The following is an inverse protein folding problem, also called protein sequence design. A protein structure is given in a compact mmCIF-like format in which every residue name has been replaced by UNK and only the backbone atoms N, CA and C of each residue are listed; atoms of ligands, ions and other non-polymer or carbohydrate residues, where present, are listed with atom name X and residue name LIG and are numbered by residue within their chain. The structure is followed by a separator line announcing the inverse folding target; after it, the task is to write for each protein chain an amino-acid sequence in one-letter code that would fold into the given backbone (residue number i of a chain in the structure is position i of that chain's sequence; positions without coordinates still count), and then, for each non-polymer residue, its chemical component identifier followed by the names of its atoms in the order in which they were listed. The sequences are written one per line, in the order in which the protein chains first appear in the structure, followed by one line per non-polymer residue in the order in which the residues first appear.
data_IF_168615307624
#
_entry.id   IF_168615307624
#
_cell.length_a   1.000
_cell.length_b   1.000
_cell.length_c   1.000
_cell.angle_alpha   90.00
_cell.angle_beta   90.00
_cell.angle_gamma   90.00
#
_symmetry.space_group_name_H-M   'P 1'
#
loop_
_entity.id
_entity.type
_entity.pdbx_description
1 polymer ?
#
# COMPACT_ATOMS: atom_id res chain seq x y z
N UNK A 1 3.25 26.80 -67.66
CA UNK A 1 3.17 26.64 -66.64
C UNK A 1 4.86 25.62 -66.36
N UNK A 2 5.19 25.96 -65.19
CA UNK A 2 6.91 25.65 -65.44
C UNK A 2 6.61 24.29 -64.23
N UNK A 3 7.21 23.21 -64.86
CA UNK A 3 7.18 22.10 -64.00
C UNK A 3 8.37 21.90 -63.12
N UNK A 4 8.59 21.59 -62.10
CA UNK A 4 9.71 21.32 -60.97
C UNK A 4 11.04 20.85 -61.45
N UNK A 5 11.82 20.90 -61.18
CA UNK A 5 13.14 20.03 -61.84
C UNK A 5 12.93 18.59 -61.50
N UNK A 6 12.20 18.61 -60.15
CA UNK A 6 12.50 16.92 -59.59
C UNK A 6 11.18 16.42 -60.57
N UNK A 7 10.46 16.67 -61.23
CA UNK A 7 9.44 16.23 -62.17
C UNK A 7 10.03 15.97 -63.47
N UNK A 8 10.91 16.88 -64.26
CA UNK A 8 11.56 17.10 -65.11
C UNK A 8 13.04 15.64 -65.13
N UNK A 9 13.35 15.69 -64.22
CA UNK A 9 13.89 14.74 -63.90
C UNK A 9 13.48 13.35 -63.72
N UNK A 10 12.24 12.63 -63.64
CA UNK A 10 11.41 11.70 -63.39
C UNK A 10 11.00 11.61 -64.70
N UNK A 11 10.48 12.15 -65.43
CA UNK A 11 9.85 12.27 -66.65
C UNK A 11 11.39 11.42 -67.95
N UNK A 12 12.18 12.07 -67.71
CA UNK A 12 13.89 12.28 -68.57
C UNK A 12 14.92 11.25 -68.53
N UNK A 13 15.21 10.99 -66.84
CA UNK A 13 16.42 10.38 -66.34
C UNK A 13 15.84 9.62 -64.95
N UNK A 14 15.17 8.23 -65.36
CA UNK A 14 14.69 7.61 -64.00
C UNK A 14 15.45 7.46 -63.38
N UNK A 15 17.41 6.86 -63.52
CA UNK A 15 18.12 6.48 -62.71
C UNK A 15 18.64 7.48 -61.87
N UNK A 16 18.65 8.86 -62.60
CA UNK A 16 19.19 9.62 -62.00
C UNK A 16 18.38 10.92 -61.47
N UNK A 17 17.07 10.30 -61.21
CA UNK A 17 16.11 10.74 -60.53
C UNK A 17 16.03 10.21 -59.16
N UNK A 18 16.20 8.49 -59.42
CA UNK A 18 16.39 8.29 -57.93
C UNK A 18 17.94 8.03 -57.34
N UNK A 19 19.18 8.44 -58.05
CA UNK A 19 20.26 8.85 -57.06
C UNK A 19 19.82 10.45 -56.91
N UNK A 20 19.33 11.36 -56.92
CA UNK A 20 18.81 12.79 -57.05
C UNK A 20 17.83 12.65 -55.39
N UNK A 21 17.16 11.82 -55.33
CA UNK A 21 16.20 11.39 -54.32
C UNK A 21 16.93 10.55 -52.91
N UNK A 22 18.21 9.92 -53.61
CA UNK A 22 18.81 9.33 -52.45
C UNK A 22 19.43 10.16 -52.13
N UNK A 23 20.09 11.25 -52.43
CA UNK A 23 20.97 12.45 -52.15
C UNK A 23 20.28 12.77 -51.15
N UNK A 24 19.11 13.99 -51.28
CA UNK A 24 18.24 14.49 -50.84
C UNK A 24 17.63 14.02 -49.00
N UNK A 25 17.74 12.76 -49.15
CA UNK A 25 17.20 11.69 -48.23
C UNK A 25 18.44 11.60 -47.23
N UNK A 26 20.10 11.57 -47.59
CA UNK A 26 21.21 11.30 -47.25
C UNK A 26 21.50 13.00 -46.10
N UNK A 27 20.85 14.19 -47.61
CA UNK A 27 21.32 15.15 -46.40
C UNK A 27 20.20 15.98 -45.88
N UNK A 28 19.01 15.19 -45.58
CA UNK A 28 18.12 15.44 -44.89
C UNK A 28 16.90 16.28 -45.35
N UNK A 29 16.89 16.79 -47.05
CA UNK A 29 16.48 17.61 -47.34
C UNK A 29 15.27 17.12 -48.52
N UNK A 30 14.36 15.56 -48.04
CA UNK A 30 12.98 15.40 -48.23
C UNK A 30 11.86 15.74 -47.45
N UNK A 31 11.49 17.53 -48.22
CA UNK A 31 10.50 18.13 -47.34
C UNK A 31 9.27 17.28 -47.17
N UNK A 32 9.30 16.56 -46.32
CA UNK A 32 8.38 16.62 -45.38
C UNK A 32 8.54 15.92 -44.58
N UNK A 33 8.51 16.84 -43.21
CA UNK A 33 9.46 16.48 -42.09
C UNK A 33 8.88 15.16 -41.37
N UNK A 34 9.04 13.67 -41.90
CA UNK A 34 9.27 12.78 -40.44
C UNK A 34 10.19 13.11 -39.53
N UNK A 35 9.27 13.90 -38.32
CA UNK A 35 9.87 13.87 -37.22
C UNK A 35 10.04 12.47 -37.08
N UNK A 36 11.77 12.03 -36.87
CA UNK A 36 12.07 11.22 -36.01
C UNK A 36 11.72 11.56 -34.74
N UNK A 37 11.00 10.38 -34.20
CA UNK A 37 10.60 10.54 -32.63
C UNK A 37 12.20 10.44 -32.25
N UNK A 38 12.57 10.94 -31.61
CA UNK A 38 13.96 11.34 -30.68
C UNK A 38 13.29 10.07 -30.08
N UNK A 39 14.00 8.72 -29.74
CA UNK A 39 14.40 7.94 -28.85
C UNK A 39 14.18 8.39 -27.02
N UNK A 40 12.77 8.78 -27.07
CA UNK A 40 12.96 9.12 -25.27
C UNK A 40 13.42 7.58 -24.67
N UNK A 41 14.98 7.80 -24.41
CA UNK A 41 15.25 7.11 -23.59
C UNK A 41 15.18 8.08 -22.00
N UNK A 42 14.10 7.60 -21.60
CA UNK A 42 13.80 7.62 -20.13
C UNK A 42 15.15 6.66 -18.98
N UNK A 43 15.63 7.01 -19.17
CA UNK A 43 16.71 6.46 -18.32
C UNK A 43 15.93 6.76 -16.88
N UNK A 44 15.08 5.89 -16.27
CA UNK A 44 15.40 5.66 -14.26
C UNK A 44 16.27 6.07 -14.24
N UNK A 45 16.56 6.97 -13.29
CA UNK A 45 17.83 7.66 -12.98
C UNK A 45 18.04 6.27 -11.66
N UNK A 46 19.32 5.92 -11.42
CA UNK A 46 19.26 5.14 -10.74
C UNK A 46 18.89 5.52 -9.31
N UNK A 47 18.00 4.98 -8.55
CA UNK A 47 17.28 5.75 -6.94
C UNK A 47 18.07 5.01 -6.33
N UNK A 48 19.49 6.08 -6.04
CA UNK A 48 20.35 5.58 -4.64
C UNK A 48 19.25 5.12 -3.81
N UNK A 49 19.16 4.01 -3.63
CA UNK A 49 18.23 3.78 -1.87
C UNK A 49 18.54 4.79 -0.85
N UNK A 50 18.09 5.69 -0.70
CA UNK A 50 17.92 6.39 0.23
C UNK A 50 18.05 6.02 1.93
N UNK A 51 18.87 5.68 2.53
CA UNK A 51 18.82 5.33 3.56
C UNK A 51 17.48 5.22 4.42
N UNK A 52 17.39 3.92 4.73
CA UNK A 52 16.03 4.01 5.48
C UNK A 52 16.41 4.44 6.87
N UNK A 53 15.34 5.67 6.90
CA UNK A 53 15.24 5.97 8.47
C UNK A 53 15.17 5.45 9.21
N UNK A 54 14.20 4.65 9.69
CA UNK A 54 13.97 3.16 10.35
C UNK A 54 15.20 2.41 10.73
N UNK A 55 16.23 2.66 9.78
CA UNK A 55 17.39 1.81 10.43
C UNK A 55 17.89 2.65 11.18
N UNK A 56 17.97 3.82 11.58
CA UNK A 56 18.49 4.28 12.97
C UNK A 56 18.31 4.27 13.99
N UNK A 57 16.45 3.15 13.90
CA UNK A 57 15.70 2.92 15.23
C UNK A 57 16.44 1.28 15.14
N UNK A 58 16.38 0.71 16.74
CA UNK A 58 16.46 -0.55 17.11
C UNK A 58 15.41 -1.51 16.42
N UNK A 59 15.10 -2.69 16.00
CA UNK A 59 13.89 -3.36 15.71
C UNK A 59 13.79 -4.01 16.73
N UNK A 60 12.24 -4.53 17.04
CA UNK A 60 11.65 -5.18 18.28
C UNK A 60 12.18 -6.47 18.47
N UNK A 61 12.45 -7.20 17.18
CA UNK A 61 13.24 -8.58 17.59
C UNK A 61 14.44 -8.25 18.38
N UNK A 62 15.46 -7.20 18.12
CA UNK A 62 16.52 -6.93 18.85
C UNK A 62 16.85 -6.59 20.49
N UNK A 63 15.62 -5.85 20.55
CA UNK A 63 15.09 -5.98 22.08
C UNK A 63 14.97 -7.02 23.26
N UNK A 64 15.43 -6.60 24.07
CA UNK A 64 15.49 -7.56 25.12
C UNK A 64 13.92 -8.21 25.60
N UNK A 65 13.84 -9.54 25.59
CA UNK A 65 12.25 -10.03 26.12
C UNK A 65 11.95 -9.46 27.15
N UNK A 66 12.13 -8.69 28.05
CA UNK A 66 11.39 -8.13 29.03
C UNK A 66 11.06 -6.84 28.73
N UNK A 67 11.29 -6.14 27.50
CA UNK A 67 11.55 -5.02 27.20
C UNK A 67 9.91 -4.33 26.84
N UNK A 68 9.09 -3.41 27.14
CA UNK A 68 7.66 -2.96 27.39
C UNK A 68 7.36 -3.20 25.70
N UNK A 69 8.16 -2.66 24.64
CA UNK A 69 7.61 -2.55 23.11
C UNK A 69 7.58 -4.12 23.07
N UNK A 70 8.42 -4.86 22.95
CA UNK A 70 8.28 -6.56 22.45
C UNK A 70 7.32 -7.52 23.34
N UNK A 71 7.40 -7.02 24.61
CA UNK A 71 6.14 -7.89 25.25
C UNK A 71 5.05 -7.40 24.90
N UNK A 72 4.46 -5.95 24.58
CA UNK A 72 3.45 -5.28 23.88
C UNK A 72 2.69 -6.02 23.00
N UNK A 73 3.65 -6.79 21.67
CA UNK A 73 3.67 -7.38 20.64
C UNK A 73 3.90 -8.79 20.61
N UNK A 74 4.37 -9.30 21.52
CA UNK A 74 3.91 -10.47 21.97
C UNK A 74 3.18 -11.35 22.49
N UNK A 75 2.47 -10.46 23.81
CA UNK A 75 1.44 -10.49 24.55
C UNK A 75 -0.13 -10.35 23.71
N UNK A 76 -0.16 -9.77 22.50
CA UNK A 76 -0.77 -9.83 21.14
C UNK A 76 -1.09 -10.94 20.82
N UNK A 77 0.30 -12.07 20.33
CA UNK A 77 0.45 -13.46 19.85
C UNK A 77 1.00 -12.84 18.53
N UNK A 78 1.73 -11.79 18.61
CA UNK A 78 2.53 -11.03 17.30
C UNK A 78 3.73 -12.27 17.09
N UNK A 79 4.16 -12.61 16.08
CA UNK A 79 5.27 -13.34 15.40
C UNK A 79 6.50 -13.19 15.67
N UNK A 80 7.73 -13.94 16.85
CA UNK A 80 9.03 -13.02 16.28
C UNK A 80 9.23 -13.14 14.68
N UNK A 81 8.77 -13.19 13.51
CA UNK A 81 9.35 -13.07 12.46
C UNK A 81 8.37 -11.20 12.17
N UNK A 82 7.70 -11.31 12.81
CA UNK A 82 6.87 -9.70 12.00
C UNK A 82 7.51 -8.81 13.19
N UNK A 83 8.09 -9.26 14.13
CA UNK A 83 8.74 -8.30 14.98
C UNK A 83 10.02 -7.65 14.36
N UNK A 84 10.79 -8.66 13.35
CA UNK A 84 12.08 -7.63 12.37
C UNK A 84 11.65 -6.86 11.82
N UNK A 85 10.28 -6.54 11.47
CA UNK A 85 9.87 -5.57 10.39
C UNK A 85 9.21 -4.21 10.83
N UNK A 86 9.45 -4.67 12.75
CA UNK A 86 8.93 -3.16 13.33
C UNK A 86 10.22 -2.81 14.03
N UNK A 87 10.02 -1.02 14.77
CA UNK A 87 10.86 -0.63 15.58
C UNK A 87 10.51 -0.03 16.59
N UNK A 88 11.26 0.09 18.00
CA UNK A 88 10.97 1.17 18.78
C UNK A 88 11.99 2.34 18.69
N UNK A 89 10.98 3.33 19.04
CA UNK A 89 11.16 4.62 19.03
C UNK A 89 11.01 5.48 20.30
N UNK A 90 12.12 5.31 21.45
CA UNK A 90 11.86 5.95 22.20
C UNK A 90 11.07 7.58 22.28
N UNK A 91 11.69 8.54 21.68
CA UNK A 91 11.13 9.91 21.49
C UNK A 91 10.85 9.53 20.23
N UNK A 92 9.46 10.10 19.98
CA UNK A 92 8.90 10.09 18.57
C UNK A 92 8.88 11.09 17.96
N UNK A 93 8.24 12.14 18.61
CA UNK A 93 8.29 13.81 18.03
C UNK A 93 9.96 13.96 17.99
N UNK A 94 10.87 14.08 18.51
CA UNK A 94 12.17 14.78 18.45
C UNK A 94 12.64 13.36 16.96
N UNK A 95 12.60 12.39 17.08
CA UNK A 95 13.10 11.68 16.17
C UNK A 95 12.26 11.79 14.60
N UNK A 96 11.05 11.94 14.51
CA UNK A 96 10.11 12.27 13.10
C UNK A 96 10.44 13.90 12.83
N UNK A 97 11.00 15.02 14.35
CA UNK A 97 11.29 16.25 13.52
C UNK A 97 12.83 16.04 12.80
N UNK A 98 13.43 15.48 13.10
CA UNK A 98 14.92 15.45 13.04
C UNK A 98 15.03 15.14 11.17
N UNK A 99 13.59 14.19 10.71
CA UNK A 99 13.51 13.84 9.56
C UNK A 99 12.73 14.78 8.56
N UNK A 100 11.38 15.12 9.34
CA UNK A 100 10.40 15.71 9.03
C UNK A 100 9.47 16.92 9.84
N UNK A 101 9.63 18.25 10.09
CA UNK A 101 9.18 19.24 10.72
C UNK A 101 7.80 18.67 10.88
N UNK A 102 7.24 17.99 11.85
CA UNK A 102 6.03 17.75 11.84
C UNK A 102 5.14 18.88 13.13
N UNK A 103 5.92 18.48 14.15
CA UNK A 103 5.42 18.75 15.93
C UNK A 103 5.95 20.34 15.69
N UNK A 104 5.66 21.20 16.61
CA UNK A 104 5.94 22.16 16.98
C UNK A 104 6.73 22.21 18.26
N UNK A 105 6.35 21.30 18.83
CA UNK A 105 7.47 20.98 20.01
C UNK A 105 7.75 19.26 20.60
N UNK A 106 8.51 19.50 21.13
CA UNK A 106 8.68 17.73 21.45
C UNK A 106 8.35 17.64 22.88
N UNK A 107 7.79 18.65 24.09
CA UNK A 107 7.37 18.39 24.91
C UNK A 107 6.15 17.31 24.94
N UNK A 108 6.30 16.66 26.57
CA UNK A 108 5.70 15.20 26.45
C UNK A 108 5.92 14.05 25.56
N UNK A 109 6.83 14.47 24.88
CA UNK A 109 7.14 13.19 24.16
C UNK A 109 6.93 11.86 24.73
N UNK A 110 6.34 10.73 23.77
CA UNK A 110 6.32 9.28 24.25
C UNK A 110 6.79 8.42 22.98
N UNK A 111 7.01 7.39 23.79
CA UNK A 111 7.55 6.04 23.40
C UNK A 111 6.44 5.39 22.34
N UNK A 112 7.25 5.35 20.90
CA UNK A 112 6.29 4.35 20.37
C UNK A 112 6.98 2.91 19.37
N UNK A 113 5.50 2.32 19.73
CA UNK A 113 6.41 1.14 18.26
C UNK A 113 6.36 1.94 16.80
N UNK A 114 7.40 1.98 15.82
CA UNK A 114 7.20 2.23 14.35
C UNK A 114 6.82 1.06 13.38
N UNK A 115 5.85 1.40 12.67
CA UNK A 115 5.11 0.81 11.68
C UNK A 115 5.61 1.29 10.46
N UNK A 116 6.79 0.80 9.27
CA UNK A 116 6.93 1.08 8.26
C UNK A 116 6.12 0.99 7.05
N UNK A 117 5.49 2.20 6.39
CA UNK A 117 5.15 2.34 5.06
C UNK A 117 6.00 2.02 4.28
N UNK A 118 5.66 0.92 3.50
CA UNK A 118 6.23 0.49 1.88
C UNK A 118 5.36 0.23 1.01
N UNK A 119 6.06 1.01 -0.17
CA UNK A 119 5.04 0.49 -1.64
C UNK A 119 5.63 -0.76 -1.88
N UNK A 120 4.88 -1.45 -3.31
CA UNK A 120 5.37 -2.61 -3.62
C UNK A 120 6.97 -2.72 -4.55
N UNK A 121 7.51 -1.43 -4.27
CA UNK A 121 9.24 -2.15 -4.43
C UNK A 121 9.76 -1.98 -2.86
N UNK A 122 9.08 -1.91 -1.68
CA UNK A 122 9.79 -1.42 -0.59
C UNK A 122 10.94 -0.64 -0.15
N UNK A 123 10.16 0.62 -0.93
CA UNK A 123 10.74 2.04 -0.82
C UNK A 123 9.48 2.12 0.44
N UNK A 124 10.31 3.24 1.50
CA UNK A 124 9.59 3.26 2.81
C UNK A 124 8.97 5.35 1.90
N UNK A 125 8.00 5.08 2.08
CA UNK A 125 6.80 6.49 1.82
C UNK A 125 5.97 7.45 2.83
N UNK A 126 6.51 6.53 4.21
CA UNK A 126 5.59 6.55 5.53
C UNK A 126 6.10 5.90 6.53
N UNK A 127 5.07 5.76 7.81
CA UNK A 127 5.70 5.17 9.17
C UNK A 127 4.03 5.83 9.91
N UNK A 128 3.70 4.46 10.96
CA UNK A 128 2.67 4.52 11.46
C UNK A 128 3.07 4.63 13.26
N UNK A 129 3.19 5.45 14.15
CA UNK A 129 3.84 5.65 15.44
C UNK A 129 2.50 5.04 16.30
N UNK A 130 3.02 3.72 16.96
CA UNK A 130 1.88 3.43 18.25
C UNK A 130 2.13 3.57 19.40
N UNK A 131 1.60 4.39 19.88
CA UNK A 131 2.27 4.99 21.31
C UNK A 131 1.72 3.49 22.72
N UNK A 132 2.72 3.35 22.81
CA UNK A 132 2.95 2.30 24.08
C UNK A 132 2.13 2.78 25.59
N UNK A 133 1.91 4.18 25.27
CA UNK A 133 1.08 4.68 26.30
C UNK A 133 -0.48 4.29 26.52
N UNK A 134 -1.11 3.56 27.40
CA UNK A 134 -2.25 2.92 27.28
C UNK A 134 -3.81 4.20 27.21
N UNK A 135 -2.96 5.62 28.36
CA UNK A 135 -3.59 6.87 28.30
C UNK A 135 -3.48 7.67 27.24
N UNK A 136 -2.45 7.54 26.30
CA UNK A 136 -2.45 8.69 25.43
C UNK A 136 -3.50 8.72 24.72
N UNK A 137 -4.23 9.73 24.25
CA UNK A 137 -5.18 10.09 23.46
C UNK A 137 -5.34 9.79 21.64
N UNK A 138 -3.96 10.16 21.40
CA UNK A 138 -3.24 9.66 20.38
C UNK A 138 -2.91 8.06 19.83
N UNK A 139 -3.36 6.84 19.76
CA UNK A 139 -3.03 6.01 20.03
C UNK A 139 -2.09 5.37 18.38
N UNK A 140 -2.34 5.89 17.32
CA UNK A 140 -1.44 5.35 16.15
C UNK A 140 -1.26 7.57 15.84
N UNK A 141 -0.22 7.55 15.41
CA UNK A 141 0.30 8.90 14.22
C UNK A 141 0.77 8.61 13.46
N UNK A 142 0.71 9.23 12.22
CA UNK A 142 0.70 8.51 10.70
C UNK A 142 1.60 9.83 10.29
N UNK A 143 2.63 9.47 9.74
CA UNK A 143 3.94 10.53 9.48
C UNK A 143 3.81 10.13 7.31
N UNK A 144 3.61 11.01 7.09
CA UNK A 144 3.73 10.81 5.25
C UNK A 144 5.06 11.27 5.19
N UNK A 145 5.89 10.38 4.67
CA UNK A 145 7.08 11.16 3.86
C UNK A 145 7.43 11.43 2.11
N UNK A 146 6.12 10.51 1.74
CA UNK A 146 5.97 10.86 0.41
C UNK A 146 4.29 11.17 0.05
N UNK A 147 3.67 11.95 -0.71
CA UNK A 147 1.86 11.64 -1.45
C UNK A 147 1.52 10.38 -1.44
N UNK A 148 1.26 9.61 -0.47
CA UNK A 148 0.98 7.69 -1.17
C UNK A 148 -0.19 7.57 -0.72
N UNK A 149 -1.09 6.33 -0.83
CA UNK A 149 -2.37 5.78 0.09
C UNK A 149 -1.60 5.25 1.28
N UNK A 150 -2.42 5.53 2.33
CA UNK A 150 -1.73 5.03 3.47
C UNK A 150 -2.33 3.53 4.02
N UNK A 151 -1.02 3.01 3.30
CA UNK A 151 -1.77 1.04 3.28
C UNK A 151 -0.42 0.70 3.55
N UNK A 152 -0.39 -0.56 4.66
CA UNK A 152 0.49 -1.03 5.50
C UNK A 152 0.82 -2.22 4.89
N UNK A 153 1.70 -3.26 3.87
CA UNK A 153 1.98 -4.46 4.10
C UNK A 153 1.87 -4.21 1.95
N UNK A 154 2.19 -3.42 1.33
CA UNK A 154 1.88 -3.67 -0.06
C UNK A 154 3.08 -4.49 -0.52
N UNK A 155 4.06 -4.01 0.05
CA UNK A 155 5.70 -4.76 -0.16
C UNK A 155 5.78 -6.49 -0.01
N UNK A 156 4.70 -6.82 0.59
CA UNK A 156 4.54 -8.01 0.81
C UNK A 156 3.53 -8.78 0.20
N UNK A 157 2.78 -8.42 -0.55
CA UNK A 157 1.54 -8.58 -1.40
C UNK A 157 1.90 -9.47 -2.63
N UNK A 158 1.31 -10.83 -2.65
CA UNK A 158 1.43 -12.08 -3.80
C UNK A 158 -0.22 -11.56 -4.75
N UNK A 159 0.05 -10.41 -5.92
CA UNK A 159 -0.85 -10.48 -6.74
C UNK A 159 -1.34 -11.15 -7.22
N UNK A 160 -0.92 -12.10 -7.57
CA UNK A 160 -1.69 -13.54 -7.83
C UNK A 160 -2.42 -14.23 -7.28
N UNK A 161 -2.67 -13.97 -5.83
CA UNK A 161 -3.54 -14.38 -5.02
C UNK A 161 -4.81 -13.46 -4.61
N UNK A 162 -5.85 -13.61 -3.89
CA UNK A 162 -6.62 -12.75 -2.93
C UNK A 162 -6.14 -12.10 -1.97
N UNK A 163 -5.90 -10.65 -2.23
CA UNK A 163 -5.25 -9.89 -1.31
C UNK A 163 -6.78 -9.54 -0.02
N UNK A 164 -6.26 -9.83 1.18
CA UNK A 164 -6.76 -9.27 2.37
C UNK A 164 -6.65 -7.88 2.79
N UNK A 165 -7.87 -7.20 3.05
CA UNK A 165 -8.21 -5.91 3.31
C UNK A 165 -8.23 -5.27 4.97
N UNK A 166 -8.01 -4.99 5.96
CA UNK A 166 -7.93 -5.17 7.11
C UNK A 166 -7.79 -3.88 7.44
N UNK A 167 -8.24 -2.98 8.95
CA UNK A 167 -8.35 -2.25 9.25
C UNK A 167 -6.79 -1.67 9.90
N UNK A 168 -6.33 -2.50 10.83
CA UNK A 168 -5.43 -1.89 11.64
C UNK A 168 -4.21 -2.54 11.01
N UNK A 169 -2.63 -2.51 11.10
CA UNK A 169 -1.31 -3.22 10.51
C UNK A 169 -1.01 -4.27 11.33
N UNK A 170 -1.48 -4.20 12.59
CA UNK A 170 -1.21 -5.75 13.84
C UNK A 170 -2.16 -6.75 13.17
N UNK A 171 -3.72 -6.29 13.08
CA UNK A 171 -4.52 -7.70 12.31
C UNK A 171 -3.97 -7.99 10.98
N UNK A 172 -3.35 -6.84 10.33
CA UNK A 172 -2.59 -7.94 8.83
C UNK A 172 -1.51 -8.84 9.27
N UNK A 173 -1.29 -8.72 10.52
CA UNK A 173 -0.03 -9.80 10.90
C UNK A 173 -0.59 -11.46 11.18
N UNK A 174 -1.92 -11.51 11.25
CA UNK A 174 -2.30 -12.71 11.39
C UNK A 174 -3.04 -12.86 9.83
N UNK A 175 -3.04 -12.51 8.96
CA UNK A 175 -3.63 -12.58 8.05
C UNK A 175 -2.92 -13.04 6.75
N UNK A 176 -2.25 -14.21 6.09
CA UNK A 176 -1.54 -14.23 5.47
C UNK A 176 -1.80 -13.54 3.91
N UNK A 177 -1.35 -12.54 3.18
CA UNK A 177 -1.35 -11.86 2.08
C UNK A 177 -2.27 -10.84 2.22
N UNK A 178 -2.05 -9.81 3.31
CA UNK A 178 -3.11 -8.97 3.70
C UNK A 178 -2.07 -7.62 3.81
N UNK A 179 -2.80 -6.66 3.63
CA UNK A 179 -2.59 -5.05 3.29
C UNK A 179 -3.39 -4.55 4.62
N UNK A 180 -3.29 -3.05 5.13
CA UNK A 180 -4.01 -2.84 6.36
C UNK A 180 -4.07 -0.71 5.81
N UNK A 181 -5.54 -1.03 5.90
CA UNK A 181 -5.77 0.54 5.97
C UNK A 181 -5.39 1.57 7.03
N UNK A 182 -4.48 2.13 6.70
CA UNK A 182 -3.80 3.45 7.98
C UNK A 182 -4.58 4.36 7.94
N UNK A 183 -5.56 4.58 7.23
CA UNK A 183 -6.53 6.06 7.25
C UNK A 183 -8.35 5.45 7.01
N UNK A 184 -8.94 6.31 7.00
CA UNK A 184 -9.96 5.86 6.81
C UNK A 184 -10.42 6.55 5.27
N UNK A 185 -9.66 7.07 4.37
CA UNK A 185 -9.71 7.97 3.16
C UNK A 185 -9.27 7.02 1.90
N UNK A 186 -8.40 5.98 2.34
CA UNK A 186 -7.61 5.27 1.80
C UNK A 186 -8.44 4.42 0.42
N UNK A 187 -7.53 4.97 -0.82
CA UNK A 187 -8.59 4.09 -1.98
C UNK A 187 -7.43 3.28 -2.90
N UNK A 188 -8.55 2.50 -2.93
CA UNK A 188 -7.45 0.86 -3.22
C UNK A 188 -8.09 0.74 -4.86
N UNK A 189 -8.49 1.77 -5.43
CA UNK A 189 -8.93 1.25 -7.19
C UNK A 189 -7.83 1.52 -8.12
N UNK A 190 -6.55 2.07 -7.69
CA UNK A 190 -5.49 2.07 -8.45
C UNK A 190 -4.60 0.83 -8.68
N UNK A 191 -5.17 0.04 -7.73
CA UNK A 191 -4.49 -1.15 -7.41
C UNK A 191 -5.29 -2.52 -8.11
N UNK A 192 -4.41 -3.05 -8.89
CA UNK A 192 -5.50 -4.13 -9.52
C UNK A 192 -5.38 -5.31 -8.56
N UNK A 193 -5.70 -5.59 -8.17
CA UNK A 193 -5.70 -6.98 -7.31
C UNK A 193 -7.60 -7.42 -7.22
N UNK A 194 -7.54 -8.41 -6.52
CA UNK A 194 -8.84 -9.44 -5.88
C UNK A 194 -8.71 -9.17 -4.25
N UNK A 195 -9.53 -7.85 -4.36
CA UNK A 195 -9.68 -7.96 -2.39
C UNK A 195 -10.57 -8.62 -1.66
N UNK A 196 -10.33 -8.62 -0.39
CA UNK A 196 -11.69 -9.62 0.35
C UNK A 196 -11.32 -8.72 1.27
N UNK A 197 -12.20 -8.02 1.48
CA UNK A 197 -12.35 -7.23 3.23
C UNK A 197 -12.47 -7.86 4.49
N UNK A 198 -11.90 -7.42 5.39
CA UNK A 198 -12.05 -8.24 6.86
C UNK A 198 -12.45 -7.00 7.52
N UNK A 199 -13.00 -6.61 7.94
CA UNK A 199 -13.74 -5.98 9.14
C UNK A 199 -13.84 -6.15 10.89
N UNK A 200 -13.76 -5.18 11.64
CA UNK A 200 -13.74 -5.52 12.97
C UNK A 200 -15.37 -6.29 13.04
N UNK A 201 -15.26 -7.15 14.06
CA UNK A 201 -16.69 -7.87 14.19
C UNK A 201 -17.57 -7.18 15.07
N UNK A 202 -18.25 -5.77 14.78
CA UNK A 202 -18.78 -5.21 15.57
C UNK A 202 -20.33 -4.77 14.84
N UNK A 203 -20.80 -5.82 15.14
CA UNK A 203 -22.45 -5.80 14.44
C UNK A 203 -23.10 -4.17 14.62
N UNK A 204 -23.13 -4.27 15.70
CA UNK A 204 -24.00 -2.52 16.27
C UNK A 204 -22.96 -1.60 16.07
N UNK A 205 -21.59 -1.31 15.67
CA UNK A 205 -21.03 -0.23 15.05
C UNK A 205 -21.51 -0.02 13.82
N UNK A 206 -22.28 1.68 13.88
CA UNK A 206 -22.84 2.08 12.48
C UNK A 206 -21.74 2.23 11.56
N UNK A 207 -20.47 2.77 11.98
CA UNK A 207 -19.13 2.83 11.19
C UNK A 207 -18.68 1.54 10.48
N UNK A 208 -19.24 0.67 11.10
CA UNK A 208 -18.32 -0.73 10.37
C UNK A 208 -19.46 -1.30 9.28
N UNK A 209 -20.77 -1.11 9.82
CA UNK A 209 -22.14 -1.75 9.05
C UNK A 209 -22.30 -0.70 7.76
N UNK A 210 -21.61 0.19 7.84
CA UNK A 210 -21.44 1.10 6.67
C UNK A 210 -20.99 0.99 5.48
N UNK A 211 -19.41 0.78 5.94
CA UNK A 211 -17.96 0.13 5.24
C UNK A 211 -18.26 -1.21 5.27
N UNK A 212 -18.67 -1.99 5.81
CA UNK A 212 -19.06 -3.56 4.85
C UNK A 212 -20.54 -3.28 3.91
N UNK A 213 -21.48 -2.84 4.44
CA UNK A 213 -22.25 -2.40 3.01
C UNK A 213 -21.78 -1.77 1.68
N UNK A 214 -21.13 -0.41 1.83
CA UNK A 214 -20.29 0.29 0.99
C UNK A 214 -19.53 -1.12 0.36
N UNK A 215 -18.48 -1.73 0.83
CA UNK A 215 -17.42 -2.60 0.42
C UNK A 215 -18.57 -3.54 -0.32
N UNK A 216 -19.60 -4.22 -0.31
CA UNK A 216 -20.34 -5.18 -0.78
C UNK A 216 -21.55 -4.51 -2.04
N UNK A 217 -21.44 -3.36 -1.92
CA UNK A 217 -22.20 -2.41 -3.22
C UNK A 217 -21.32 -2.37 -4.18
N UNK A 218 -19.92 -2.34 -3.93
CA UNK A 218 -18.69 -1.56 -4.69
C UNK A 218 -18.47 -3.14 -5.47
N UNK A 219 -19.27 -4.27 -4.99
CA UNK A 219 -18.88 -5.68 -5.70
C UNK A 219 -17.76 -6.09 -5.03
N UNK A 220 -17.28 -5.88 -4.17
CA UNK A 220 -16.39 -6.51 -3.56
C UNK A 220 -16.63 -7.74 -2.27
N UNK A 221 -15.66 -8.60 -2.37
CA UNK A 221 -15.94 -9.37 -1.55
C UNK A 221 -15.49 -9.32 0.10
N UNK A 222 -16.25 -9.66 0.87
CA UNK A 222 -15.99 -9.57 2.23
C UNK A 222 -16.45 -10.63 3.06
N UNK A 223 -15.89 -10.73 4.48
CA UNK A 223 -15.72 -11.64 5.70
C UNK A 223 -16.68 -11.31 6.64
N UNK A 224 -18.21 -11.64 6.84
CA UNK A 224 -19.15 -11.95 7.61
C UNK A 224 -19.25 -12.79 8.59
N UNK A 225 -18.98 -12.91 9.44
CA UNK A 225 -18.42 -13.18 10.94
C UNK A 225 -19.71 -14.15 11.45
N UNK A 226 -19.58 -15.71 12.09
CA UNK A 226 -20.39 -16.31 12.63
C UNK A 226 -21.07 -16.05 13.86
N UNK A 227 -21.83 -16.01 14.19
CA UNK A 227 -22.56 -16.07 15.76
C UNK A 227 -22.06 -16.12 16.34
N UNK A 228 -21.23 -17.70 16.64
CA UNK A 228 -20.16 -18.01 17.57
C UNK A 228 -19.02 -17.53 17.92
N UNK A 229 -18.71 -16.64 16.70
CA UNK A 229 -17.66 -16.00 17.00
C UNK A 229 -18.05 -14.35 18.10
N UNK A 230 -17.40 -14.00 18.87
CA UNK A 230 -17.80 -13.22 19.83
C UNK A 230 -16.76 -12.18 19.86
N UNK A 231 -15.65 -12.17 19.77
CA UNK A 231 -14.26 -11.24 19.80
C UNK A 231 -14.39 -10.29 18.66
N UNK A 232 -14.23 -8.87 19.16
CA UNK A 232 -14.14 -7.62 18.37
C UNK A 232 -13.66 -7.81 17.52
N UNK A 233 -12.19 -8.52 17.11
CA UNK A 233 -11.18 -8.12 16.15
C UNK A 233 -10.21 -8.93 16.07
N UNK A 234 -9.39 -9.33 14.97
CA UNK A 234 -8.78 -10.85 14.84
C UNK A 234 -7.14 -10.80 15.80
N UNK A 235 -7.07 -9.44 16.70
CA UNK A 235 -6.20 -10.08 17.37
C UNK A 235 -6.73 -10.49 19.10
N UNK A 236 -8.36 -10.46 19.20
CA UNK A 236 -8.97 -10.78 20.25
C UNK A 236 -9.16 -12.42 19.75
N UNK A 237 -9.46 -12.58 18.75
CA UNK A 237 -9.70 -13.64 18.08
C UNK A 237 -8.51 -14.82 18.54
N UNK A 238 -7.33 -14.26 17.97
CA UNK A 238 -6.07 -14.97 18.22
C UNK A 238 -6.09 -15.37 19.58
N UNK A 239 -5.77 -14.36 20.71
CA UNK A 239 -5.91 -14.31 22.03
C UNK A 239 -6.95 -15.82 22.58
N UNK A 240 -7.93 -15.56 21.84
CA UNK A 240 -8.98 -16.60 22.16
C UNK A 240 -8.48 -18.08 21.49
N UNK A 241 -7.76 -18.57 20.87
CA UNK A 241 -7.21 -19.62 20.25
C UNK A 241 -8.24 -19.44 18.95
N UNK A 242 -8.71 -18.93 18.15
CA UNK A 242 -9.17 -18.89 17.01
C UNK A 242 -8.69 -19.10 16.28
N UNK A 243 -8.60 -20.41 15.25
CA UNK A 243 -7.87 -20.64 14.17
C UNK A 243 -8.33 -19.11 12.62
N UNK A 244 -7.44 -17.88 12.86
CA UNK A 244 -8.19 -17.22 12.32
C UNK A 244 -8.34 -17.12 10.65
N UNK A 245 -7.43 -17.93 9.91
CA UNK A 245 -6.70 -18.18 9.02
C UNK A 245 -8.02 -19.05 8.18
N UNK A 246 -8.57 -20.27 8.88
CA UNK A 246 -9.80 -20.94 8.52
C UNK A 246 -10.94 -20.48 8.42
N UNK A 247 -11.09 -19.69 9.90
CA UNK A 247 -12.13 -18.73 9.77
C UNK A 247 -12.42 -17.72 8.83
N UNK A 248 -11.78 -16.99 8.85
CA UNK A 248 -12.10 -15.82 7.36
C UNK A 248 -12.12 -16.74 6.08
N UNK A 249 -11.29 -17.82 5.46
CA UNK A 249 -11.86 -18.98 4.40
C UNK A 249 -12.70 -19.09 4.49
N UNK A 250 -13.74 -19.73 5.53
CA UNK A 250 -14.80 -20.48 5.49
C UNK A 250 -16.27 -19.13 5.23
N UNK A 251 -15.95 -18.15 5.59
CA UNK A 251 -17.00 -16.98 5.42
C UNK A 251 -16.66 -15.58 4.86
N UNK A 252 -15.92 -15.83 3.36
CA UNK A 252 -15.99 -15.04 2.46
C UNK A 252 -17.37 -15.02 1.60
N UNK A 253 -17.52 -13.85 1.45
CA UNK A 253 -18.84 -14.02 0.58
C UNK A 253 -18.52 -12.30 -0.24
N UNK A 254 -19.38 -12.71 -1.23
CA UNK A 254 -20.07 -11.72 -2.51
C UNK A 254 -21.26 -11.74 -2.75
N UNK A 255 -21.64 -10.73 -3.64
CA UNK A 255 -22.75 -10.22 -4.31
C UNK A 255 -24.23 -10.49 -3.33
N UNK A 256 -24.94 -11.09 -3.80
CA UNK A 256 -26.24 -11.84 -3.04
C UNK A 256 -26.18 -12.23 -1.60
N UNK A 257 -25.08 -13.22 -2.03
CA UNK A 257 -24.63 -14.23 -0.63
C UNK A 257 -24.41 -13.24 0.34
N UNK A 258 -23.35 -11.99 0.17
CA UNK A 258 -22.71 -11.30 1.14
C UNK A 258 -23.52 -10.50 1.61
N UNK A 259 -24.95 -9.88 0.64
CA UNK A 259 -26.52 -8.97 1.63
C UNK A 259 -26.97 -10.08 2.22
N UNK A 260 -27.70 -11.17 1.79
CA UNK A 260 -27.98 -11.91 2.92
C UNK A 260 -27.23 -12.20 4.17
N UNK A 261 -26.10 -12.43 4.16
CA UNK A 261 -25.52 -12.63 5.36
C UNK A 261 -24.27 -11.19 5.80
N UNK A 262 -24.80 -10.24 5.75
CA UNK A 262 -24.78 -8.73 6.22
C UNK A 262 -26.01 -8.84 7.07
N UNK A 263 -27.03 -8.95 6.41
CA UNK A 263 -28.55 -8.60 6.78
C UNK A 263 -28.88 -9.61 8.41
N UNK A 264 -28.36 -10.68 8.41
CA UNK A 264 -28.38 -11.30 9.52
C UNK A 264 -27.28 -11.13 10.30
N UNK A 265 -26.17 -10.75 10.02
CA UNK A 265 -25.09 -10.16 11.31
C UNK A 265 -25.47 -8.84 11.52
N UNK A 266 -25.76 -7.93 10.70
CA UNK A 266 -25.82 -6.50 11.76
C UNK A 266 -27.04 -6.37 12.47
N UNK A 267 -26.68 -5.44 13.89
CA UNK A 267 -27.48 -5.51 14.54
C UNK A 267 -28.04 -3.86 14.90
N UNK A 268 -27.79 -3.20 13.84
CA UNK A 268 -28.43 -1.57 13.52
C UNK A 268 -29.47 -1.50 12.25
#
# INVERSE_FOLDING_TARGET
MSRSFTYFLKDRDRPLYDQYVMERYTEGMTGKGTVTPEPKFSFEQPKFRTKDICDELEKISALNTTHPARRYLVDRGISEEHLKSLYYCPNFKEWTNAHKKIFKDTNNDDARIIIPLRDAKGDLFGYQGRSLDPTSRMRYITIMLRDEQKIYGLEKVNGTEQVFVVEGPFDSLFVPNAIAMCGSDVDLSGLNYQFVFVFDNEPRNKQIVEKIDSAINRGYSVVIYPKEVQQKDLNDMVLAGIDVQSMIKCNIYSGLKAKLKFNDWKKV
#
